data_IF_494698641224
#
_entry.id   IF_494698641224
#
_cell.length_a   1.000
_cell.length_b   1.000
_cell.length_c   1.000
_cell.angle_alpha   90.00
_cell.angle_beta   90.00
_cell.angle_gamma   90.00
#
_symmetry.space_group_name_H-M   'P 1'
#
loop_
_entity.id
_entity.type
_entity.pdbx_description
1 polymer ?
#
# COMPACT_ATOMS: atom_id res chain seq x y z
N UNK A 1 -61.44 -27.30 -22.09
CA UNK A 1 -59.78 -25.84 -21.98
C UNK A 1 -58.75 -27.12 -21.14
N UNK A 2 -57.78 -27.68 -21.81
CA UNK A 2 -56.70 -28.50 -20.83
C UNK A 2 -55.57 -28.71 -21.27
N UNK A 3 -54.76 -28.45 -22.24
CA UNK A 3 -53.46 -28.99 -22.17
C UNK A 3 -52.66 -27.64 -22.26
N UNK A 4 -52.84 -26.58 -23.11
CA UNK A 4 -52.29 -25.45 -23.71
C UNK A 4 -51.89 -24.55 -22.04
N UNK A 5 -52.43 -24.82 -21.03
CA UNK A 5 -52.28 -23.94 -19.94
C UNK A 5 -51.24 -24.57 -19.26
N UNK A 6 -50.90 -25.86 -19.31
CA UNK A 6 -49.68 -26.88 -18.55
C UNK A 6 -48.72 -26.35 -19.34
N UNK A 7 -48.92 -26.18 -21.01
CA UNK A 7 -48.02 -26.78 -21.55
C UNK A 7 -47.07 -24.83 -20.99
N UNK A 8 -48.22 -23.69 -21.31
CA UNK A 8 -47.65 -22.24 -21.41
C UNK A 8 -46.82 -22.25 -19.79
N UNK A 9 -47.16 -23.01 -18.55
CA UNK A 9 -46.96 -23.28 -16.67
C UNK A 9 -45.42 -24.13 -17.04
N UNK A 10 -45.34 -24.75 -17.67
CA UNK A 10 -44.15 -25.51 -17.44
C UNK A 10 -42.92 -24.85 -18.76
N UNK A 11 -42.99 -24.40 -19.46
CA UNK A 11 -42.19 -23.23 -20.32
C UNK A 11 -42.05 -21.94 -19.57
N UNK A 12 -43.03 -21.17 -18.36
CA UNK A 12 -42.68 -20.16 -18.26
C UNK A 12 -41.82 -20.83 -16.30
N UNK A 13 -41.89 -22.09 -15.65
CA UNK A 13 -41.03 -22.35 -15.00
C UNK A 13 -39.42 -22.45 -15.81
N UNK A 14 -39.66 -23.20 -16.81
CA UNK A 14 -38.30 -23.28 -17.16
C UNK A 14 -37.61 -21.63 -17.40
N UNK A 15 -38.47 -21.48 -18.31
CA UNK A 15 -37.42 -19.51 -18.54
C UNK A 15 -37.32 -18.73 -17.23
N UNK A 16 -38.41 -18.90 -15.63
CA UNK A 16 -37.90 -18.58 -14.89
C UNK A 16 -36.56 -19.11 -14.14
N UNK A 17 -36.16 -20.38 -13.93
CA UNK A 17 -35.08 -21.08 -13.52
C UNK A 17 -33.64 -20.93 -14.52
N UNK A 18 -33.77 -20.95 -15.78
CA UNK A 18 -32.65 -19.75 -16.37
C UNK A 18 -32.51 -18.41 -16.32
N UNK A 19 -33.40 -18.41 -15.85
CA UNK A 19 -32.95 -16.63 -15.52
C UNK A 19 -32.39 -16.40 -13.94
N UNK A 20 -33.20 -17.39 -12.60
CA UNK A 20 -32.75 -17.29 -12.04
C UNK A 20 -31.09 -17.59 -11.75
N UNK A 21 -30.66 -18.81 -12.36
CA UNK A 21 -29.13 -19.41 -13.32
C UNK A 21 -28.22 -18.55 -13.50
N UNK A 22 -28.74 -17.11 -14.24
CA UNK A 22 -28.01 -16.12 -15.28
C UNK A 22 -28.26 -15.47 -13.73
N UNK A 23 -28.92 -14.99 -13.53
CA UNK A 23 -28.73 -13.69 -12.17
C UNK A 23 -27.80 -14.41 -10.84
N UNK A 24 -27.91 -15.57 -10.70
CA UNK A 24 -27.31 -16.03 -9.60
C UNK A 24 -25.26 -15.95 -10.37
N UNK A 25 -25.11 -16.40 -11.56
CA UNK A 25 -24.30 -16.48 -11.86
C UNK A 25 -23.82 -14.78 -12.51
N UNK A 26 -24.59 -14.14 -12.86
CA UNK A 26 -24.19 -12.90 -12.81
C UNK A 26 -23.66 -11.89 -11.98
N UNK A 27 -24.86 -12.43 -10.43
CA UNK A 27 -24.18 -11.94 -8.99
C UNK A 27 -23.27 -12.79 -9.15
N UNK A 28 -22.63 -13.10 -8.83
CA UNK A 28 -21.36 -14.39 -8.50
C UNK A 28 -20.40 -13.65 -9.63
N UNK A 29 -20.33 -13.43 -10.53
CA UNK A 29 -19.12 -12.71 -11.67
C UNK A 29 -18.96 -11.09 -10.89
N UNK A 30 -20.04 -10.35 -10.92
CA UNK A 30 -20.01 -9.54 -10.19
C UNK A 30 -19.30 -9.16 -8.48
N UNK A 31 -19.36 -10.03 -7.98
CA UNK A 31 -18.58 -10.18 -6.81
C UNK A 31 -17.59 -10.57 -6.77
N UNK A 32 -17.10 -11.13 -7.42
CA UNK A 32 -15.69 -11.75 -7.94
C UNK A 32 -15.02 -10.62 -8.73
N UNK A 33 -15.27 -9.81 -9.80
CA UNK A 33 -14.87 -8.78 -10.37
C UNK A 33 -14.41 -7.29 -9.49
N UNK A 34 -15.55 -7.62 -8.34
CA UNK A 34 -15.82 -6.26 -7.19
C UNK A 34 -14.35 -6.86 -6.40
N UNK A 35 -14.46 -7.70 -5.96
CA UNK A 35 -13.11 -8.49 -5.04
C UNK A 35 -11.94 -8.00 -6.21
N UNK A 36 -11.44 -8.54 -7.29
CA UNK A 36 -10.19 -8.41 -7.80
C UNK A 36 -9.91 -7.07 -8.13
N UNK A 37 -11.20 -5.76 -7.85
CA UNK A 37 -10.93 -4.59 -8.21
C UNK A 37 -10.41 -4.09 -6.79
N UNK A 38 -11.15 -4.58 -5.84
CA UNK A 38 -10.71 -4.19 -4.59
C UNK A 38 -9.19 -4.53 -3.91
N UNK A 39 -8.77 -5.46 -4.56
CA UNK A 39 -7.59 -6.55 -4.12
C UNK A 39 -6.24 -5.58 -5.21
N UNK A 40 -6.70 -4.97 -6.08
CA UNK A 40 -5.37 -4.27 -7.18
C UNK A 40 -5.64 -2.92 -6.83
N UNK A 41 -6.81 -2.67 -5.84
CA UNK A 41 -6.51 -1.16 -5.15
C UNK A 41 -5.21 -1.81 -4.05
N UNK A 42 -5.92 -2.46 -3.46
CA UNK A 42 -4.82 -2.62 -2.24
C UNK A 42 -3.35 -3.07 -2.69
N UNK A 43 -2.69 -3.96 -3.68
CA UNK A 43 -1.99 -4.19 -3.97
C UNK A 43 -1.00 -2.60 -4.64
N UNK A 44 -2.16 -1.96 -5.21
CA UNK A 44 -1.39 -0.34 -5.79
C UNK A 44 -1.03 1.02 -4.44
N UNK A 45 -2.03 0.93 -3.63
CA UNK A 45 -1.53 1.45 -2.26
C UNK A 45 -0.43 1.02 -1.51
N UNK A 46 -0.01 -0.53 -1.30
CA UNK A 46 0.93 -1.09 -1.00
C UNK A 46 2.13 -0.79 -1.36
N UNK A 47 1.86 -0.69 -2.75
CA UNK A 47 3.05 -0.01 -3.73
C UNK A 47 3.54 1.49 -3.88
N UNK A 48 2.70 1.95 -3.71
CA UNK A 48 2.97 3.30 -3.06
C UNK A 48 3.48 3.49 -2.29
N UNK A 49 3.11 2.75 -1.19
CA UNK A 49 3.71 2.73 0.23
C UNK A 49 5.17 2.90 0.04
N UNK A 50 5.15 1.39 -0.45
CA UNK A 50 6.95 0.88 -0.59
C UNK A 50 8.08 1.58 -1.02
N UNK A 51 6.96 2.55 -2.41
CA UNK A 51 7.65 3.38 -3.26
C UNK A 51 8.38 4.59 -1.78
N UNK A 52 7.10 5.10 -1.82
CA UNK A 52 7.31 6.34 -0.51
C UNK A 52 8.94 5.77 0.76
N UNK A 53 8.57 4.65 1.47
CA UNK A 53 9.68 4.13 1.96
C UNK A 53 10.98 4.09 1.49
N UNK A 54 11.09 3.58 0.24
CA UNK A 54 12.77 3.63 -0.60
C UNK A 54 12.70 5.12 -0.53
N UNK A 55 12.12 5.91 -0.93
CA UNK A 55 12.56 7.45 -0.98
C UNK A 55 13.15 8.42 -0.19
N UNK A 56 12.36 7.99 1.37
CA UNK A 56 12.99 8.45 2.49
C UNK A 56 13.94 7.96 2.50
N UNK A 57 14.58 6.53 2.75
CA UNK A 57 15.67 5.75 3.22
C UNK A 57 16.89 6.35 2.32
N UNK A 58 16.37 6.79 0.88
CA UNK A 58 17.49 7.43 -0.46
C UNK A 58 17.83 8.48 0.40
N UNK A 59 16.89 9.51 0.82
CA UNK A 59 17.34 10.58 1.42
C UNK A 59 17.75 10.61 2.54
N UNK A 60 17.78 9.73 3.10
CA UNK A 60 18.01 9.57 4.93
C UNK A 60 19.89 8.68 4.71
N UNK A 61 20.00 7.91 3.71
CA UNK A 61 21.30 7.27 3.62
C UNK A 61 22.44 7.94 3.01
N UNK A 62 21.67 9.10 1.89
CA UNK A 62 22.31 10.58 1.43
C UNK A 62 22.80 11.49 2.54
N UNK A 63 22.23 11.81 3.67
CA UNK A 63 22.25 12.88 4.61
C UNK A 63 23.36 12.09 5.36
N UNK A 64 23.32 11.24 5.62
CA UNK A 64 23.99 10.10 6.73
C UNK A 64 25.60 9.93 6.10
N UNK A 65 25.35 9.95 4.34
CA UNK A 65 27.02 9.84 3.70
C UNK A 65 27.50 10.98 3.80
N UNK A 66 27.06 12.31 3.29
CA UNK A 66 27.12 13.70 3.54
C UNK A 66 27.89 14.18 4.93
N UNK A 67 27.09 13.69 6.00
CA UNK A 67 27.83 13.77 7.36
C UNK A 67 29.23 13.19 7.36
N UNK A 68 28.80 11.83 7.30
CA UNK A 68 30.13 11.11 7.68
C UNK A 68 31.47 11.02 6.56
N UNK A 69 31.37 12.26 5.79
CA UNK A 69 32.23 12.24 5.00
C UNK A 69 33.42 13.61 5.74
N UNK A 70 32.78 14.42 6.41
CA UNK A 70 33.34 15.46 7.24
C UNK A 70 33.59 14.97 8.35
N UNK A 71 34.52 14.50 8.66
CA UNK A 71 35.34 14.16 9.98
C UNK A 71 35.00 15.44 11.15
N UNK A 72 35.02 16.55 11.32
CA UNK A 72 35.05 17.62 12.12
C UNK A 72 33.31 17.37 12.41
N UNK A 73 32.44 17.37 10.95
CA UNK A 73 30.94 17.52 11.41
C UNK A 73 30.84 16.68 12.09
N UNK A 74 30.95 15.04 11.30
CA UNK A 74 30.84 13.25 12.24
C UNK A 74 30.88 13.77 13.37
N UNK A 75 31.96 14.03 14.28
CA UNK A 75 32.28 13.78 15.43
C UNK A 75 31.36 14.86 16.84
N UNK A 76 31.16 15.99 15.95
CA UNK A 76 30.00 17.21 16.47
C UNK A 76 28.86 16.59 16.33
N UNK A 77 28.09 15.92 15.30
CA UNK A 77 26.81 15.55 14.73
C UNK A 77 26.27 14.07 14.96
N UNK A 78 27.26 13.05 16.14
CA UNK A 78 27.30 11.90 16.68
C UNK A 78 25.72 11.75 16.83
N UNK A 79 25.19 12.37 17.77
CA UNK A 79 23.69 11.99 18.21
C UNK A 79 22.85 12.15 17.16
N UNK A 80 22.77 13.06 15.78
CA UNK A 80 21.96 13.10 14.98
C UNK A 80 22.58 12.15 13.95
N UNK A 81 23.40 11.41 13.64
CA UNK A 81 23.84 10.63 13.15
C UNK A 81 23.41 8.84 13.98
N UNK A 82 23.94 8.81 14.99
CA UNK A 82 22.45 7.72 15.55
C UNK A 82 21.31 7.84 14.99
N UNK A 83 20.48 8.97 15.54
CA UNK A 83 19.31 9.37 15.19
C UNK A 83 18.59 9.17 13.74
N UNK A 84 19.29 9.79 12.53
CA UNK A 84 19.24 9.06 11.19
C UNK A 84 19.56 7.84 11.00
N UNK A 85 20.41 7.06 11.57
CA UNK A 85 20.51 5.73 11.35
C UNK A 85 19.17 4.75 12.26
N UNK A 86 19.18 5.02 12.91
CA UNK A 86 17.66 4.70 13.95
C UNK A 86 16.40 4.82 12.92
N UNK A 87 16.09 5.77 12.09
CA UNK A 87 15.68 6.39 11.26
C UNK A 87 15.50 5.62 10.31
N UNK A 88 16.44 5.57 9.65
CA UNK A 88 16.83 4.85 8.03
C UNK A 88 16.26 2.64 8.69
N UNK A 89 16.46 2.33 10.04
CA UNK A 89 16.35 0.82 10.47
C UNK A 89 15.04 0.92 10.66
N UNK A 90 14.37 1.70 11.28
CA UNK A 90 13.19 1.77 11.36
C UNK A 90 12.46 1.68 10.12
N UNK A 91 12.64 2.80 8.92
CA UNK A 91 11.95 2.87 7.25
C UNK A 91 12.34 1.62 6.79
N UNK A 92 13.46 0.77 7.04
CA UNK A 92 13.77 -0.32 6.19
C UNK A 92 12.80 -1.37 6.87
N UNK A 93 12.67 -1.42 8.40
CA UNK A 93 11.69 -2.51 8.73
C UNK A 93 9.79 -2.29 8.05
N UNK A 94 9.64 -1.11 7.67
CA UNK A 94 8.55 -0.66 7.22
C UNK A 94 8.01 -1.10 6.30
N UNK A 95 9.33 -0.97 4.82
CA UNK A 95 9.36 -1.03 4.12
C UNK A 95 9.26 -2.60 3.69
N UNK A 96 10.27 -3.34 4.81
CA UNK A 96 10.29 -5.37 4.51
C UNK A 96 8.47 -5.49 4.91
N UNK A 97 8.01 -4.85 5.57
CA UNK A 97 6.49 -5.11 6.23
C UNK A 97 5.60 -5.06 5.18
N UNK A 98 5.89 -3.97 4.75
CA UNK A 98 5.05 -3.19 3.62
C UNK A 98 4.86 -4.44 2.22
N UNK A 99 6.48 -5.09 1.83
CA UNK A 99 7.09 -6.23 0.86
C UNK A 99 5.70 -7.45 1.50
N UNK A 100 6.17 -7.55 2.31
CA UNK A 100 5.67 -9.15 2.76
C UNK A 100 4.08 -8.92 2.49
N UNK A 101 3.35 -7.73 3.11
CA UNK A 101 1.84 -7.56 2.68
C UNK A 101 1.70 -8.26 1.34
N UNK A 102 2.62 -7.03 0.42
CA UNK A 102 2.28 -7.34 -0.91
C UNK A 102 2.12 -8.46 -1.42
N UNK A 103 3.32 -9.51 -1.10
CA UNK A 103 3.43 -11.06 -0.89
C UNK A 103 2.30 -11.81 -0.88
N UNK A 104 1.58 -11.51 0.87
CA UNK A 104 0.50 -11.85 1.13
C UNK A 104 -0.61 -11.55 0.33
N UNK A 105 -0.88 -10.70 -0.24
CA UNK A 105 -2.13 -10.13 -1.02
C UNK A 105 -1.40 -10.85 -2.45
N UNK A 106 -0.34 -10.91 -3.12
CA UNK A 106 -0.52 -11.44 -4.03
C UNK A 106 -0.68 -12.69 -4.44
N UNK A 107 0.38 -13.71 -3.43
CA UNK A 107 0.42 -15.20 -3.48
C UNK A 107 -1.05 -15.66 -2.49
N UNK A 108 -1.94 -15.23 -2.90
CA UNK A 108 -3.15 -15.82 -2.24
C UNK A 108 -4.06 -16.84 -2.73
N UNK A 109 -3.29 -17.95 -1.76
CA UNK A 109 -4.28 -19.51 -1.68
C UNK A 109 -5.57 -19.50 -1.22
N UNK A 110 -6.47 -18.54 -1.84
CA UNK A 110 -7.85 -18.44 -1.59
C UNK A 110 -7.61 -18.20 0.04
N UNK A 111 -7.29 -17.71 0.62
CA UNK A 111 -7.25 -17.27 2.23
C UNK A 111 -7.48 -15.96 2.26
N UNK A 112 -7.13 -14.89 1.81
CA UNK A 112 -7.59 -13.35 1.56
C UNK A 112 -9.37 -13.36 1.18
N UNK A 113 -10.27 -13.07 2.25
CA UNK A 113 -11.78 -12.21 2.37
C UNK A 113 -12.00 -11.40 1.62
N UNK A 114 -12.97 -10.58 1.35
CA UNK A 114 -13.20 -9.41 1.20
C UNK A 114 -13.10 -8.49 1.97
N UNK A 115 -13.48 -8.73 3.31
CA UNK A 115 -13.38 -7.98 4.61
C UNK A 115 -11.75 -7.94 5.34
N UNK A 116 -10.97 -9.12 4.88
CA UNK A 116 -9.43 -8.60 5.28
C UNK A 116 -8.67 -7.89 4.35
N UNK A 117 -9.12 -7.55 2.94
CA UNK A 117 -8.91 -6.56 2.00
C UNK A 117 -9.44 -4.82 2.02
N UNK A 118 -11.01 -5.32 2.80
CA UNK A 118 -11.11 -4.00 3.30
C UNK A 118 -10.85 -3.43 4.27
N UNK A 119 -10.72 -4.35 5.14
CA UNK A 119 -9.94 -3.62 6.43
C UNK A 119 -8.38 -3.17 6.11
N UNK A 120 -7.62 -3.80 5.33
CA UNK A 120 -6.49 -3.52 5.03
C UNK A 120 -6.48 -2.08 3.97
N UNK A 121 -7.53 -2.21 3.56
CA UNK A 121 -7.35 -0.67 2.37
C UNK A 121 -7.98 0.21 3.24
N UNK A 122 -8.48 -0.16 4.60
CA UNK A 122 -8.82 1.29 5.34
C UNK A 122 -7.47 2.07 6.14
N UNK A 123 -7.13 0.93 6.27
CA UNK A 123 -5.78 1.17 6.99
C UNK A 123 -5.15 1.48 6.02
N UNK A 124 -4.33 1.52 5.06
CA UNK A 124 -3.75 1.52 4.00
C UNK A 124 -4.34 3.00 3.59
N UNK A 125 -5.17 3.49 3.51
CA UNK A 125 -5.23 4.45 3.01
C UNK A 125 -5.07 5.54 4.05
N UNK A 126 -5.27 5.52 5.31
CA UNK A 126 -4.82 6.39 6.34
C UNK A 126 -3.15 6.37 6.51
N UNK A 127 -2.50 5.47 6.73
CA UNK A 127 -1.08 5.13 6.64
C UNK A 127 -0.03 5.96 5.08
N UNK A 128 -0.61 5.65 4.14
CA UNK A 128 -0.43 6.32 3.03
C UNK A 128 -0.42 7.95 3.18
N UNK A 129 -1.36 8.57 3.63
CA UNK A 129 -1.90 10.41 3.70
C UNK A 129 -1.38 10.31 4.96
N UNK A 130 -1.05 10.05 5.99
CA UNK A 130 0.13 10.26 7.07
C UNK A 130 1.66 10.03 6.56
N UNK A 131 2.33 9.17 5.75
CA UNK A 131 3.84 8.94 5.17
C UNK A 131 3.54 10.20 3.95
N UNK A 132 3.03 10.46 3.26
CA UNK A 132 2.93 11.50 2.53
C UNK A 132 3.18 12.52 3.19
N UNK A 133 2.21 13.05 4.36
CA UNK A 133 2.36 14.23 5.09
C UNK A 133 4.11 14.38 5.90
N UNK A 134 4.28 13.23 6.29
CA UNK A 134 5.27 12.88 6.88
C UNK A 134 6.65 13.17 5.79
N UNK A 135 6.63 12.58 4.99
CA UNK A 135 7.57 12.23 4.02
C UNK A 135 8.04 13.99 3.31
N UNK A 136 7.03 15.19 3.32
CA UNK A 136 6.91 16.18 3.28
C UNK A 136 7.61 17.43 4.17
N UNK A 137 7.42 17.20 5.64
CA UNK A 137 7.94 17.36 6.27
C UNK A 137 9.46 16.58 6.59
N UNK A 138 9.70 15.75 6.49
CA UNK A 138 10.97 14.84 6.64
C UNK A 138 11.84 15.67 5.31
N UNK A 139 11.40 15.83 4.18
CA UNK A 139 12.08 16.65 3.18
C UNK A 139 11.85 17.94 3.25
N UNK A 140 11.51 18.56 3.71
CA UNK A 140 12.08 20.31 4.37
C UNK A 140 12.98 20.32 5.25
N UNK A 141 12.64 19.24 6.21
CA UNK A 141 13.86 19.43 7.45
C UNK A 141 15.04 18.52 7.06
N UNK A 142 14.90 17.89 6.12
CA UNK A 142 16.38 17.25 5.24
C UNK A 142 16.99 18.59 4.30
N UNK A 143 15.96 19.19 3.60
CA UNK A 143 16.73 20.68 2.74
C UNK A 143 16.97 21.38 3.52
N UNK A 144 16.70 21.82 5.16
CA UNK A 144 16.90 22.84 6.25
C UNK A 144 18.09 22.45 6.96
N UNK A 145 18.30 21.15 6.84
CA UNK A 145 19.68 20.58 7.37
C UNK A 145 20.46 20.67 6.56
N UNK A 146 20.45 20.80 5.30
CA UNK A 146 21.53 20.44 3.92
C UNK A 146 22.33 22.02 3.94
N UNK A 147 21.22 22.74 3.73
CA UNK A 147 21.43 24.11 3.77
C UNK A 147 22.50 24.69 4.85
N UNK A 148 22.01 24.32 6.38
CA UNK A 148 22.69 24.41 7.49
C UNK A 148 24.50 24.15 7.33
N UNK A 149 24.13 22.60 6.87
CA UNK A 149 25.86 21.62 6.47
C UNK A 149 26.51 22.96 5.61
N UNK A 150 25.47 23.06 4.31
CA UNK A 150 26.26 23.30 3.52
C UNK A 150 26.86 25.41 3.77
N UNK A 151 26.33 25.83 4.51
CA UNK A 151 26.60 26.97 5.07
C UNK A 151 27.86 26.82 6.26
N UNK A 152 28.46 25.82 6.49
CA UNK A 152 29.42 25.35 7.77
C UNK A 152 30.59 25.67 7.31
N UNK A 153 31.93 26.30 7.33
CA UNK A 153 33.39 26.11 7.06
C UNK A 153 33.49 24.65 6.02
N UNK A 154 33.62 24.50 5.43
CA UNK A 154 34.48 23.81 4.55
C UNK A 154 35.75 23.89 5.00
N UNK A 155 36.22 22.43 5.78
CA UNK A 155 37.80 22.43 5.60
C UNK A 155 38.72 21.35 5.20
#
# INVERSE_FOLDING_TARGET
MSNYSIWISGVALVISAFSFINAWLARKQSKNDAFIKLKLNVLKELREMDIAYAAMLREINELIKEIKTNAKVATAAKELLDGLESNADFYRQCQSDTRDHIAKVFDDRGKLTEKNLHEYSVILASELARLNKNSQIMQENFKTMRDKFASLPKV
#
